data_IF_032973818454
#
_entry.id   IF_032973818454
#
_cell.length_a   1.000
_cell.length_b   1.000
_cell.length_c   1.000
_cell.angle_alpha   90.00
_cell.angle_beta   90.00
_cell.angle_gamma   90.00
#
_symmetry.space_group_name_H-M   'P 1'
#
loop_
_entity.id
_entity.type
_entity.pdbx_description
1 polymer ?
#
# COMPACT_ATOMS: atom_id res chain seq x y z
N UNK A 1 -8.73 2.39 -24.65
CA UNK A 1 -7.57 1.07 -24.55
C UNK A 1 -7.79 1.18 -22.88
N UNK A 2 -8.12 -0.11 -22.10
CA UNK A 2 -7.95 0.05 -20.82
C UNK A 2 -6.34 -0.52 -20.32
N UNK A 3 -5.31 0.37 -19.68
CA UNK A 3 -4.65 0.57 -18.85
C UNK A 3 -3.75 -1.35 -18.36
N UNK A 4 -3.49 -1.41 -18.83
CA UNK A 4 -2.63 -2.91 -18.09
C UNK A 4 -2.90 -2.87 -16.87
N UNK A 5 -2.93 -1.45 -16.22
CA UNK A 5 -2.90 -2.02 -14.48
C UNK A 5 -4.18 -2.61 -14.05
N UNK A 6 -5.10 -2.05 -15.11
CA UNK A 6 -6.56 -3.04 -14.82
C UNK A 6 -6.89 -4.05 -14.41
N UNK A 7 -5.53 -4.99 -15.41
CA UNK A 7 -6.08 -6.16 -15.52
C UNK A 7 -5.00 -7.35 -14.75
N UNK A 8 -4.46 -6.13 -13.50
CA UNK A 8 -3.37 -7.02 -12.48
C UNK A 8 -4.65 -7.88 -11.47
N UNK A 9 -3.75 -8.95 -11.39
CA UNK A 9 -4.96 -9.69 -10.02
C UNK A 9 -4.74 -8.71 -8.64
N UNK A 10 -5.70 -8.62 -8.00
CA UNK A 10 -5.83 -8.30 -6.88
C UNK A 10 -4.38 -8.43 -5.80
N UNK A 11 -4.25 -9.59 -5.78
CA UNK A 11 -2.84 -10.15 -4.60
C UNK A 11 -1.20 -10.09 -5.19
N UNK A 12 -1.17 -9.21 -6.41
CA UNK A 12 -0.08 -8.69 -7.25
C UNK A 12 0.23 -7.23 -6.39
N UNK A 13 -0.87 -6.10 -6.44
CA UNK A 13 -0.78 -5.28 -5.55
C UNK A 13 -0.86 -5.07 -3.99
N UNK A 14 -1.36 -6.30 -3.57
CA UNK A 14 -1.00 -6.88 -1.85
C UNK A 14 0.15 -6.81 -1.58
N UNK A 15 0.44 -7.88 -2.56
CA UNK A 15 2.48 -8.21 -2.23
C UNK A 15 3.11 -7.09 -2.60
N UNK A 16 2.81 -5.94 -3.84
CA UNK A 16 3.79 -5.23 -3.66
C UNK A 16 3.58 -4.33 -2.42
N UNK A 17 1.90 -3.87 -2.24
CA UNK A 17 2.14 -3.12 -1.03
C UNK A 17 2.98 -3.86 0.18
N UNK A 18 2.91 -4.53 0.39
CA UNK A 18 4.24 -5.27 1.53
C UNK A 18 5.02 -5.24 1.60
N UNK A 19 5.65 -4.45 0.71
CA UNK A 19 7.13 -3.76 0.65
C UNK A 19 7.17 -2.86 0.76
N UNK A 20 6.24 -1.80 1.01
CA UNK A 20 5.56 -0.64 1.27
C UNK A 20 5.80 -0.38 2.71
N UNK A 21 5.41 -1.58 3.44
CA UNK A 21 6.09 -1.61 4.77
C UNK A 21 6.88 -1.71 5.67
N UNK A 22 6.93 -0.92 6.50
CA UNK A 22 8.53 -0.46 7.29
C UNK A 22 9.20 -2.24 7.87
N UNK A 23 10.07 -2.82 7.18
CA UNK A 23 10.52 -4.14 8.50
C UNK A 23 10.90 -3.73 9.40
N UNK A 24 10.96 -4.71 10.63
CA UNK A 24 11.08 -4.71 12.33
C UNK A 24 12.84 -4.47 12.12
N UNK A 25 13.35 -4.71 11.25
CA UNK A 25 14.79 -4.70 11.29
C UNK A 25 15.24 -3.08 11.01
N UNK A 26 14.48 -2.53 9.91
CA UNK A 26 15.36 -0.94 9.50
C UNK A 26 14.23 -0.10 10.34
N UNK A 27 13.85 0.37 11.47
CA UNK A 27 12.89 1.07 11.55
C UNK A 27 12.22 0.84 13.33
N UNK A 28 13.41 1.53 14.19
CA UNK A 28 13.20 2.04 15.41
C UNK A 28 12.61 2.78 15.85
N UNK A 29 12.49 3.65 14.64
CA UNK A 29 11.71 5.28 14.32
C UNK A 29 9.95 5.42 13.58
N UNK A 30 9.89 4.39 12.94
CA UNK A 30 8.63 4.50 11.89
C UNK A 30 7.27 4.20 12.94
N UNK A 31 7.75 3.57 13.72
CA UNK A 31 6.60 3.16 14.94
C UNK A 31 6.19 4.16 15.64
N UNK A 32 6.72 5.29 15.98
CA UNK A 32 6.36 6.30 16.91
C UNK A 32 5.27 6.77 15.95
N UNK A 33 5.56 7.40 14.81
CA UNK A 33 3.97 8.26 14.36
C UNK A 33 4.17 8.14 12.85
N UNK A 34 3.05 7.73 12.21
CA UNK A 34 2.56 7.83 10.94
C UNK A 34 2.56 9.39 10.96
N UNK A 35 3.29 10.23 10.55
CA UNK A 35 3.50 11.51 11.03
C UNK A 35 3.59 12.18 9.52
N UNK A 36 3.83 11.46 8.50
CA UNK A 36 3.30 12.47 7.66
C UNK A 36 2.42 11.27 6.67
N UNK A 37 1.62 12.05 5.83
CA UNK A 37 0.45 11.07 4.68
C UNK A 37 1.17 10.63 3.73
N UNK A 38 2.63 10.84 3.58
CA UNK A 38 3.31 10.09 2.28
C UNK A 38 4.27 9.03 2.61
N UNK A 39 3.97 8.59 4.09
CA UNK A 39 4.35 7.33 4.27
C UNK A 39 3.50 6.32 4.93
N UNK A 40 2.32 6.97 4.82
CA UNK A 40 1.04 6.12 5.31
C UNK A 40 0.27 5.35 4.13
N UNK A 41 0.07 3.95 4.20
CA UNK A 41 -0.28 3.48 3.07
C UNK A 41 -1.87 3.80 2.71
N UNK A 42 -2.34 4.93 2.99
CA UNK A 42 -3.53 6.06 2.42
C UNK A 42 -2.67 6.34 0.88
N UNK A 43 -1.43 6.90 1.01
CA UNK A 43 -0.89 6.98 -0.21
C UNK A 43 -1.03 6.00 -1.27
N UNK A 44 -1.33 4.80 -1.73
CA UNK A 44 -1.67 3.97 -2.24
C UNK A 44 -2.81 4.02 -2.90
N UNK A 45 -3.98 4.48 -2.26
CA UNK A 45 -5.40 4.90 -2.41
C UNK A 45 -5.84 5.63 -3.41
N UNK A 46 -5.25 6.81 -3.61
CA UNK A 46 -5.18 7.59 -4.48
C UNK A 46 -4.61 7.36 -5.82
N UNK A 47 -3.54 6.72 -6.08
CA UNK A 47 -3.38 6.09 -7.60
C UNK A 47 -4.63 6.11 -8.83
N UNK A 48 -5.82 5.25 -8.44
CA UNK A 48 -6.42 4.80 -9.15
C UNK A 48 -8.06 3.85 -8.03
N UNK A 49 -8.93 3.80 -8.63
CA UNK A 49 -10.28 2.59 -7.96
C UNK A 49 -9.49 1.46 -7.58
N UNK A 50 -8.85 0.74 -8.59
CA UNK A 50 -8.41 -0.92 -8.15
C UNK A 50 -7.53 -0.73 -7.01
N UNK A 51 -6.28 0.17 -7.33
CA UNK A 51 -5.41 0.39 -5.77
C UNK A 51 -6.19 0.70 -4.54
N UNK A 52 -6.87 1.17 -4.80
CA UNK A 52 -7.54 1.73 -3.31
C UNK A 52 -8.58 0.13 -2.98
N UNK A 53 -9.12 -0.30 -3.99
CA UNK A 53 -9.96 -1.32 -3.43
C UNK A 53 -9.00 -2.40 -2.72
N UNK A 54 -7.86 -2.65 -3.44
CA UNK A 54 -6.67 -3.79 -3.26
C UNK A 54 -5.99 -2.96 -2.00
N UNK A 55 -5.65 -2.07 -1.45
CA UNK A 55 -5.27 -1.27 -0.17
C UNK A 55 -6.11 -1.41 0.93
N UNK A 56 -7.73 -0.99 0.97
CA UNK A 56 -8.05 -1.42 1.82
C UNK A 56 -8.75 -2.60 2.22
N UNK A 57 -8.74 -3.61 1.04
CA UNK A 57 -8.95 -5.01 1.50
C UNK A 57 -7.76 -6.01 1.85
N UNK A 58 -6.66 -5.34 2.44
CA UNK A 58 -5.02 -5.79 2.88
C UNK A 58 -5.44 -5.45 4.05
N UNK A 59 -5.46 -6.39 5.23
CA UNK A 59 -5.50 -6.20 6.57
C UNK A 59 -3.75 -5.55 6.97
N UNK A 60 -3.01 -6.21 6.88
CA UNK A 60 -1.91 -5.82 6.63
C UNK A 60 -0.97 -4.89 6.73
N UNK A 61 -1.64 -3.62 5.68
CA UNK A 61 -1.15 -2.42 5.82
C UNK A 61 -1.81 -1.42 6.58
N UNK A 62 -2.55 -1.46 7.52
CA UNK A 62 -3.17 -0.72 8.58
C UNK A 62 -2.95 -1.57 9.77
#
# INVERSE_FOLDING_TARGET
ILSAIRRMPPEIFREIFAWTLPNATTNKVAHTIAESMNESPWVLTYVCSVWRAAAISTPSLW
#
